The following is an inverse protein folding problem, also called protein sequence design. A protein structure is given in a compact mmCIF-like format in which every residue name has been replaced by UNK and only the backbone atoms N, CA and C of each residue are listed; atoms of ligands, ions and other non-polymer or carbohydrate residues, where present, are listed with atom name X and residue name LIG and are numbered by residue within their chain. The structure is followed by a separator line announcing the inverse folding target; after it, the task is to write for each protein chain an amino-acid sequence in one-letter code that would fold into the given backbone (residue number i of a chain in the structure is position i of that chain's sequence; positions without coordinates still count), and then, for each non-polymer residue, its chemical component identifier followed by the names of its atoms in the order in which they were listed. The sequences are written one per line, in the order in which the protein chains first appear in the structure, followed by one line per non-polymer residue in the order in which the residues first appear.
data_IF_695506468505
#
_entry.id   IF_695506468505
#
_cell.length_a   1.000
_cell.length_b   1.000
_cell.length_c   1.000
_cell.angle_alpha   90.00
_cell.angle_beta   90.00
_cell.angle_gamma   90.00
#
_symmetry.space_group_name_H-M   'P 1'
#
loop_
_entity.id
_entity.type
_entity.pdbx_description
1 polymer ?
#
# COMPACT_ATOMS: atom_id res chain seq x y z
N UNK A 1 4.42 36.63 -0.48
CA UNK A 1 4.87 36.35 -1.82
C UNK A 1 5.08 34.49 -1.53
N UNK A 2 4.92 34.41 -0.32
CA UNK A 2 5.29 32.48 -0.38
C UNK A 2 3.96 31.88 0.45
N UNK A 3 2.89 32.46 0.60
CA UNK A 3 1.41 31.38 1.02
C UNK A 3 0.82 30.75 -0.27
N UNK A 4 1.12 31.38 -1.09
CA UNK A 4 0.76 30.18 -2.36
C UNK A 4 1.31 29.03 -2.63
N UNK A 5 2.60 28.74 -2.34
CA UNK A 5 3.28 27.98 -2.69
C UNK A 5 3.16 26.51 -1.27
N UNK A 6 2.82 27.08 -0.29
CA UNK A 6 2.30 26.63 0.52
C UNK A 6 1.27 25.53 0.81
N UNK A 7 0.26 26.43 0.06
CA UNK A 7 -1.56 26.30 -0.06
C UNK A 7 -0.99 24.71 -1.17
N UNK A 8 -0.37 25.13 -2.29
CA UNK A 8 -0.50 23.96 -3.30
C UNK A 8 0.40 23.08 -2.67
N UNK A 9 1.49 23.06 -2.21
CA UNK A 9 2.42 21.82 -1.21
C UNK A 9 0.92 21.15 -0.65
N UNK A 10 0.47 21.66 0.20
CA UNK A 10 -0.89 21.30 1.54
C UNK A 10 -1.96 20.27 0.29
N UNK A 11 -2.04 20.59 -0.79
CA UNK A 11 -3.15 20.44 -1.85
C UNK A 11 -2.18 19.06 -2.36
N UNK A 12 -1.15 19.03 -2.41
CA UNK A 12 -0.70 17.80 -3.09
C UNK A 12 0.00 16.83 -2.08
N UNK A 13 0.52 17.07 -0.99
CA UNK A 13 0.17 16.14 0.25
C UNK A 13 -1.06 15.39 0.91
N UNK A 14 -2.07 15.84 0.68
CA UNK A 14 -3.68 15.61 0.50
C UNK A 14 -4.28 13.99 0.00
N UNK A 15 -3.48 14.50 -1.30
CA UNK A 15 -3.31 13.47 -2.12
C UNK A 15 -2.42 12.28 -1.76
N UNK A 16 -2.56 11.64 -0.72
CA UNK A 16 -1.11 10.17 -0.66
C UNK A 16 -1.42 9.60 -1.87
N UNK A 17 -0.13 9.58 -2.54
CA UNK A 17 -0.08 8.49 -3.72
C UNK A 17 -0.27 7.16 -3.33
N UNK A 18 -1.44 6.87 -3.71
CA UNK A 18 -2.14 5.40 -3.73
C UNK A 18 -0.76 4.78 -4.58
N UNK A 19 -0.24 4.06 -4.78
CA UNK A 19 0.71 3.58 -5.72
C UNK A 19 -0.35 2.49 -5.64
N UNK A 20 -1.17 2.66 -6.88
CA UNK A 20 -2.17 1.50 -6.98
C UNK A 20 -1.14 1.04 -8.34
N UNK A 21 -1.28 -0.48 -7.87
CA UNK A 21 0.13 -1.40 -9.06
C UNK A 21 -1.23 -1.89 -10.14
N UNK A 22 -1.25 -1.20 -11.01
CA UNK A 22 -1.94 -1.39 -12.08
C UNK A 22 -3.69 -1.66 -11.90
N UNK A 23 -4.50 -0.82 -10.95
CA UNK A 23 -5.73 -0.46 -10.77
C UNK A 23 -6.22 -1.74 -9.99
N UNK A 24 -5.55 -2.44 -9.34
CA UNK A 24 -6.46 -3.69 -9.01
C UNK A 24 -6.18 -3.90 -7.84
N UNK A 25 -5.16 -3.59 -7.01
CA UNK A 25 -4.65 -3.60 -5.63
C UNK A 25 -4.01 -2.52 -5.01
N UNK A 26 -4.17 -1.68 -4.29
CA UNK A 26 -3.84 -0.54 -3.69
C UNK A 26 -2.25 -1.31 -2.64
N UNK A 27 -1.19 -1.45 -3.28
CA UNK A 27 -0.10 -1.62 -3.32
C UNK A 27 0.55 -1.03 -1.89
N UNK A 28 -0.32 -1.34 -0.77
CA UNK A 28 0.04 -1.21 0.70
C UNK A 28 0.53 -2.03 1.08
N UNK A 29 0.80 -1.83 2.89
CA UNK A 29 0.90 -3.00 3.77
C UNK A 29 0.18 -4.48 4.02
N UNK A 30 -1.26 -3.98 3.61
CA UNK A 30 -2.43 -4.77 3.33
C UNK A 30 -2.15 -5.58 2.17
N UNK A 31 -1.85 -5.35 0.99
CA UNK A 31 -1.15 -6.42 0.34
C UNK A 31 -0.32 -7.53 0.59
N UNK A 32 0.80 -7.06 1.20
CA UNK A 32 1.65 -7.52 1.87
C UNK A 32 1.90 -8.17 2.81
N UNK A 33 0.62 -8.36 4.04
CA UNK A 33 0.23 -8.61 4.91
C UNK A 33 -0.72 -9.64 4.16
N UNK A 34 -1.28 -10.09 3.15
CA UNK A 34 -2.04 -10.33 2.54
C UNK A 34 -1.07 -12.10 1.85
N UNK A 35 -0.58 -11.67 1.08
CA UNK A 35 1.28 -12.15 0.85
C UNK A 35 1.64 -13.27 1.70
N UNK A 36 1.87 -12.67 3.12
CA UNK A 36 2.26 -13.36 3.92
C UNK A 36 1.06 -14.59 4.33
N UNK A 37 0.00 -13.80 4.56
CA UNK A 37 -0.94 -14.88 5.43
C UNK A 37 -1.15 -16.36 4.54
N UNK A 38 -1.27 -15.84 3.06
CA UNK A 38 -1.32 -16.78 1.81
C UNK A 38 0.27 -17.65 2.30
N UNK A 39 1.13 -17.60 2.18
CA UNK A 39 2.42 -18.11 2.03
C UNK A 39 2.71 -19.15 3.25
N UNK A 40 2.42 -18.20 4.86
CA UNK A 40 2.73 -18.77 6.16
C UNK A 40 1.09 -19.66 5.98
N UNK A 41 -0.09 -19.78 5.32
CA UNK A 41 -1.18 -20.59 5.29
C UNK A 41 -0.47 -21.58 4.64
N UNK A 42 0.08 -21.77 3.65
CA UNK A 42 0.55 -22.92 2.45
C UNK A 42 1.69 -23.58 2.93
N UNK A 43 2.82 -23.12 3.88
CA UNK A 43 3.74 -23.27 4.80
C UNK A 43 3.45 -24.21 5.83
N UNK A 44 2.37 -24.09 6.58
CA UNK A 44 1.69 -24.32 7.66
C UNK A 44 1.01 -25.95 7.04
N UNK A 45 0.58 -25.76 5.89
CA UNK A 45 -0.12 -26.76 5.07
C UNK A 45 1.25 -28.07 4.94
N UNK A 46 2.03 -27.45 4.29
CA UNK A 46 3.48 -28.16 4.09
C UNK A 46 3.83 -29.28 5.28
N UNK A 47 4.41 -28.03 6.59
CA UNK A 47 4.56 -28.98 7.04
C UNK A 47 3.44 -29.70 8.60
N UNK A 48 2.40 -29.62 8.30
CA UNK A 48 1.67 -30.45 8.87
C UNK A 48 1.25 -32.37 7.82
N UNK A 49 1.97 -32.50 6.77
CA UNK A 49 1.95 -33.46 5.77
C UNK A 49 3.69 -33.66 6.29
#
# INVERSE_FOLDING_TARGET
KNRRTVLIFLIRVQEPIHVKAGGLVNVGVTTMASILKTSFSYFAFLRTF
#
